data_IF_333680680826
#
_entry.id   IF_333680680826
#
_cell.length_a   1.000
_cell.length_b   1.000
_cell.length_c   1.000
_cell.angle_alpha   90.00
_cell.angle_beta   90.00
_cell.angle_gamma   90.00
#
_symmetry.space_group_name_H-M   'P 1'
#
loop_
_entity.id
_entity.type
_entity.pdbx_description
1 polymer ?
#
# COMPACT_ATOMS: atom_id res chain seq x y z
N UNK A 1 -65.98 26.92 9.24
CA UNK A 1 -64.90 26.68 8.90
C UNK A 1 -64.91 26.76 7.33
N UNK A 2 -64.35 27.83 6.73
CA UNK A 2 -64.57 27.91 5.02
C UNK A 2 -63.58 27.22 4.05
N UNK A 3 -64.55 26.11 3.25
CA UNK A 3 -63.67 25.59 2.21
C UNK A 3 -62.48 26.26 1.50
N UNK A 4 -61.57 25.56 1.73
CA UNK A 4 -60.36 26.19 0.36
C UNK A 4 -60.54 25.83 -1.08
N UNK A 5 -60.24 27.22 -1.54
CA UNK A 5 -60.23 27.41 -2.91
C UNK A 5 -59.42 26.57 -3.82
N UNK A 6 -59.64 26.04 -5.12
CA UNK A 6 -58.91 25.47 -5.18
C UNK A 6 -57.72 25.44 -6.04
N UNK A 7 -57.20 26.73 -5.79
CA UNK A 7 -55.71 27.34 -6.16
C UNK A 7 -55.25 26.91 -4.55
N UNK A 8 -56.05 27.15 -3.50
CA UNK A 8 -55.21 26.86 -2.10
C UNK A 8 -54.58 25.10 -1.69
N UNK A 9 -55.62 24.60 -2.71
CA UNK A 9 -55.70 23.31 -2.51
C UNK A 9 -54.43 22.72 -3.29
N UNK A 10 -54.33 23.04 -4.58
CA UNK A 10 -53.10 23.24 -5.62
C UNK A 10 -51.72 23.38 -5.18
N UNK A 11 -51.95 24.77 -4.57
CA UNK A 11 -50.56 25.32 -3.74
C UNK A 11 -49.71 24.40 -2.89
N UNK A 12 -50.93 23.92 -1.93
CA UNK A 12 -50.44 23.13 -0.78
C UNK A 12 -49.93 21.35 -0.78
N UNK A 13 -50.75 21.22 -2.25
CA UNK A 13 -50.06 20.08 -3.34
C UNK A 13 -48.76 20.18 -3.58
N UNK A 14 -48.48 21.33 -4.24
CA UNK A 14 -47.22 21.71 -4.61
C UNK A 14 -46.02 21.57 -3.38
N UNK A 15 -46.65 22.53 -2.39
CA UNK A 15 -45.79 22.57 -1.17
C UNK A 15 -45.36 20.91 -0.72
N UNK A 16 -46.55 20.28 -1.13
CA UNK A 16 -46.38 18.66 0.56
C UNK A 16 -45.54 17.88 -0.55
N UNK A 17 -45.42 18.03 -2.38
CA UNK A 17 -44.95 17.47 -2.97
C UNK A 17 -43.41 17.82 -3.02
N UNK A 18 -43.17 19.43 -2.89
CA UNK A 18 -41.70 19.94 -2.61
C UNK A 18 -41.38 19.41 -1.47
N UNK A 19 -41.66 19.53 -0.45
CA UNK A 19 -41.47 19.08 0.70
C UNK A 19 -40.96 17.28 0.80
N UNK A 20 -41.59 16.83 0.33
CA UNK A 20 -41.68 14.90 -0.41
C UNK A 20 -40.70 14.78 -1.42
N UNK A 21 -40.09 15.53 -2.32
CA UNK A 21 -39.05 15.71 -2.86
C UNK A 21 -37.76 15.88 -1.86
N UNK A 22 -37.66 17.02 -1.09
CA UNK A 22 -36.47 17.66 0.12
C UNK A 22 -36.06 16.44 1.23
N UNK A 23 -37.72 15.93 1.01
CA UNK A 23 -37.55 14.10 2.22
C UNK A 23 -36.77 13.31 1.48
N UNK A 24 -37.09 12.85 0.34
CA UNK A 24 -36.41 12.01 -0.51
C UNK A 24 -35.20 12.17 -1.54
N UNK A 25 -34.47 13.47 -0.69
CA UNK A 25 -32.93 13.43 -0.86
C UNK A 25 -32.54 12.80 0.07
N UNK A 26 -32.33 11.60 0.66
CA UNK A 26 -31.70 11.17 1.35
C UNK A 26 -30.04 11.23 1.10
N UNK A 27 -29.53 12.25 1.60
CA UNK A 27 -28.06 12.60 1.22
C UNK A 27 -27.30 11.19 1.36
N UNK A 28 -27.21 10.99 0.72
CA UNK A 28 -25.87 9.75 0.47
C UNK A 28 -24.51 10.12 1.11
N UNK A 29 -24.42 9.97 2.64
CA UNK A 29 -23.74 11.33 3.46
C UNK A 29 -22.62 10.12 3.31
N UNK A 30 -21.51 10.56 3.01
CA UNK A 30 -20.20 9.96 3.55
C UNK A 30 -20.34 9.12 5.24
N UNK A 31 -19.59 8.25 5.71
CA UNK A 31 -20.28 7.16 7.14
C UNK A 31 -18.70 7.93 7.36
N UNK A 32 -18.62 7.80 8.89
CA UNK A 32 -17.56 7.90 9.63
C UNK A 32 -17.69 6.69 10.62
N UNK A 33 -16.77 5.79 10.15
CA UNK A 33 -15.89 4.59 10.85
C UNK A 33 -15.29 4.53 11.94
N UNK A 34 -15.49 3.89 13.14
CA UNK A 34 -14.92 3.95 14.28
C UNK A 34 -14.37 2.40 14.52
N UNK A 35 -13.07 2.49 14.96
CA UNK A 35 -12.54 1.08 14.90
C UNK A 35 -11.49 1.66 16.47
N UNK A 36 -11.79 0.03 17.21
CA UNK A 36 -10.64 0.07 18.25
C UNK A 36 -9.42 -0.95 17.85
N UNK A 37 -8.37 -0.96 17.76
CA UNK A 37 -7.39 -2.16 17.00
C UNK A 37 -6.08 -1.72 19.10
N UNK A 38 -6.36 -2.92 19.59
CA UNK A 38 -5.68 -3.33 20.20
C UNK A 38 -4.85 -3.79 19.91
N UNK A 39 -3.30 -3.23 19.88
CA UNK A 39 -2.25 -4.53 19.61
C UNK A 39 -2.05 -4.99 20.58
N UNK A 40 -1.57 -6.35 20.40
CA UNK A 40 -1.14 -7.63 21.72
C UNK A 40 -0.50 -8.65 21.66
N UNK A 41 -0.23 -9.41 22.28
CA UNK A 41 0.90 -10.54 22.07
C UNK A 41 -0.59 -11.69 22.00
N UNK A 42 -0.62 -12.65 21.52
CA UNK A 42 -1.07 -13.70 20.84
C UNK A 42 -0.91 -14.74 20.65
N UNK A 43 -1.38 -15.91 21.59
CA UNK A 43 -0.99 -17.35 20.88
C UNK A 43 -1.29 -17.44 19.39
N UNK A 44 -0.71 -18.35 18.69
CA UNK A 44 -0.76 -18.29 17.27
C UNK A 44 -0.29 -19.55 17.42
N UNK A 45 -0.70 -20.99 16.85
CA UNK A 45 0.01 -21.81 16.13
C UNK A 45 0.30 -22.03 14.58
N UNK A 46 1.55 -22.47 14.48
CA UNK A 46 1.53 -22.53 12.43
C UNK A 46 2.96 -23.53 12.93
N UNK A 47 2.80 -24.56 11.57
CA UNK A 47 4.29 -25.87 11.41
C UNK A 47 4.17 -26.56 12.79
N UNK A 48 3.12 -26.71 13.32
CA UNK A 48 2.70 -27.62 14.82
C UNK A 48 3.59 -26.83 16.17
N UNK A 49 4.06 -25.74 16.07
CA UNK A 49 4.58 -25.00 17.02
C UNK A 49 3.97 -23.64 17.56
N UNK A 50 3.72 -23.54 18.69
CA UNK A 50 2.40 -22.42 19.51
C UNK A 50 3.67 -20.99 19.90
N UNK A 51 3.20 -19.99 19.17
CA UNK A 51 4.41 -18.63 19.42
C UNK A 51 3.23 -17.65 19.73
N UNK A 52 4.12 -16.69 20.82
CA UNK A 52 2.57 -15.44 20.99
C UNK A 52 3.54 -14.44 20.29
N UNK A 53 2.94 -13.89 18.89
CA UNK A 53 3.02 -13.06 18.36
C UNK A 53 2.23 -12.08 18.93
N UNK A 54 2.73 -10.81 18.11
CA UNK A 54 1.93 -9.60 18.09
C UNK A 54 0.86 -9.25 17.22
N UNK A 55 -0.40 -9.23 17.01
CA UNK A 55 -1.58 -9.24 16.65
C UNK A 55 -2.58 -7.73 17.24
N UNK A 56 -3.59 -7.40 15.63
CA UNK A 56 -4.37 -6.75 16.40
C UNK A 56 -5.44 -7.30 17.04
N UNK A 57 -6.36 -6.95 18.03
CA UNK A 57 -7.41 -7.89 18.48
C UNK A 57 -7.48 -9.32 18.36
N UNK A 58 -6.48 -10.07 18.29
CA UNK A 58 -6.11 -10.96 18.56
C UNK A 58 -6.30 -11.90 17.32
N UNK A 59 -6.34 -11.25 16.14
CA UNK A 59 -6.20 -11.98 14.74
C UNK A 59 -5.16 -11.86 14.05
N UNK A 60 -4.87 -12.75 13.48
CA UNK A 60 -3.72 -13.01 12.07
C UNK A 60 -4.04 -13.84 11.31
N UNK A 61 -4.31 -13.12 10.33
CA UNK A 61 -4.15 -11.22 9.84
C UNK A 61 -4.81 -10.91 10.49
N UNK A 62 -4.55 -9.28 10.52
CA UNK A 62 -5.84 -8.60 11.31
C UNK A 62 -6.59 -8.38 10.91
N UNK A 63 -7.45 -7.49 11.70
CA UNK A 63 -8.92 -7.66 10.91
C UNK A 63 -9.47 -6.87 9.90
N UNK A 64 -10.15 -6.70 8.64
CA UNK A 64 -10.30 -6.57 7.04
C UNK A 64 -11.23 -4.80 7.67
N UNK A 65 -10.74 -3.95 6.99
CA UNK A 65 -11.31 -2.68 6.80
C UNK A 65 -11.97 -2.67 6.20
N UNK A 66 -13.47 -2.20 5.87
CA UNK A 66 -14.08 -2.17 4.94
C UNK A 66 -15.06 -0.77 4.52
N UNK A 67 -14.90 -0.22 3.83
CA UNK A 67 -14.93 1.58 3.59
C UNK A 67 -15.48 1.98 2.23
N UNK A 68 -16.14 2.53 2.20
CA UNK A 68 -16.33 3.71 0.39
C UNK A 68 -15.49 4.80 0.41
N UNK A 69 -15.64 5.04 -0.73
CA UNK A 69 -14.84 6.15 -0.80
C UNK A 69 -15.69 7.13 -0.67
N UNK A 70 -15.24 8.38 -0.04
CA UNK A 70 -15.76 9.37 0.54
C UNK A 70 -16.02 8.95 2.41
N UNK A 71 -15.58 8.04 2.89
CA UNK A 71 -15.82 7.43 3.92
C UNK A 71 -14.91 8.14 4.78
N UNK A 72 -14.55 8.59 5.78
CA UNK A 72 -13.84 8.24 7.55
C UNK A 72 -13.99 7.99 8.29
N UNK A 73 -12.59 7.22 8.42
CA UNK A 73 -11.60 6.48 9.53
C UNK A 73 -11.12 7.25 10.71
N UNK A 74 -11.91 6.77 11.89
CA UNK A 74 -11.30 7.16 12.75
C UNK A 74 -10.87 5.70 13.69
N UNK A 75 -10.06 5.32 14.26
CA UNK A 75 -8.94 4.29 14.54
C UNK A 75 -8.57 4.61 15.81
N UNK A 76 -8.70 4.20 16.56
CA UNK A 76 -8.11 4.54 18.23
C UNK A 76 -7.14 2.73 18.00
N UNK A 77 -5.88 2.97 18.61
CA UNK A 77 -4.57 2.19 18.35
C UNK A 77 -4.27 2.08 19.92
N UNK A 78 -4.45 1.41 20.56
CA UNK A 78 -4.14 1.03 21.94
C UNK A 78 -3.11 -0.19 21.91
N UNK A 79 -1.89 0.22 22.31
CA UNK A 79 -0.92 -0.18 22.21
C UNK A 79 -0.71 -1.32 23.49
N UNK A 80 -1.05 -2.67 23.61
CA UNK A 80 -0.95 -3.30 24.84
C UNK A 80 0.38 -4.42 24.73
N UNK A 81 0.84 -4.38 23.64
CA UNK A 81 2.11 -4.99 22.97
C UNK A 81 3.66 -4.76 23.95
N UNK A 82 4.82 -5.45 24.11
CA UNK A 82 5.94 -5.42 24.64
C UNK A 82 6.96 -4.14 23.79
N UNK A 83 6.42 -3.94 22.54
CA UNK A 83 6.99 -3.46 21.47
C UNK A 83 6.46 -1.89 20.92
N UNK A 84 7.38 -0.69 20.91
CA UNK A 84 7.00 0.19 20.14
C UNK A 84 6.13 -0.19 18.51
N UNK A 85 5.26 0.59 18.66
CA UNK A 85 4.75 0.12 17.61
C UNK A 85 3.77 1.64 16.69
N UNK A 86 3.76 1.78 15.49
CA UNK A 86 3.30 2.60 14.35
C UNK A 86 2.22 2.10 13.47
N UNK A 87 0.99 2.35 12.83
CA UNK A 87 0.25 1.46 11.76
C UNK A 87 0.49 2.53 10.62
N UNK A 88 0.40 2.04 9.56
CA UNK A 88 0.42 2.18 8.37
C UNK A 88 -0.70 2.19 7.83
N UNK A 89 -1.61 2.84 6.61
CA UNK A 89 -2.83 2.55 5.70
C UNK A 89 -1.83 2.48 4.46
N UNK A 90 -1.43 1.44 3.86
CA UNK A 90 -0.39 1.59 2.56
C UNK A 90 -1.42 1.71 1.28
N UNK A 91 -0.80 3.20 0.70
CA UNK A 91 -1.51 3.47 -0.46
C UNK A 91 -2.69 4.16 0.09
N UNK A 92 -3.12 4.52 1.14
CA UNK A 92 -4.02 5.73 1.33
C UNK A 92 -3.19 7.17 1.40
N UNK A 93 -3.60 8.15 0.53
CA UNK A 93 -3.02 9.56 0.45
C UNK A 93 -3.07 9.84 1.36
N UNK A 94 -3.55 10.14 2.26
CA UNK A 94 -3.57 10.59 4.08
C UNK A 94 -3.58 12.89 3.29
N UNK A 95 -4.56 12.83 2.60
CA UNK A 95 -4.42 13.64 1.99
C UNK A 95 -4.86 15.28 3.15
N UNK A 96 -3.37 15.96 3.90
CA UNK A 96 -3.17 16.95 4.14
C UNK A 96 -3.20 16.32 5.51
N UNK A 97 -2.72 15.07 6.11
CA UNK A 97 -3.01 14.67 7.30
C UNK A 97 -1.88 12.88 7.09
N UNK A 98 -0.54 13.81 7.06
CA UNK A 98 0.50 13.05 6.96
C UNK A 98 0.75 12.66 8.64
N UNK A 99 0.44 13.13 9.67
CA UNK A 99 0.20 12.88 11.04
C UNK A 99 -0.50 11.34 11.13
N UNK A 100 -1.49 10.80 10.49
CA UNK A 100 -1.87 9.30 10.23
C UNK A 100 -1.49 8.62 9.60
N UNK A 101 -0.24 9.21 9.01
CA UNK A 101 0.34 8.00 7.97
C UNK A 101 1.33 7.36 8.40
N UNK A 102 1.99 7.25 9.70
CA UNK A 102 2.32 6.43 10.50
C UNK A 102 3.89 5.37 10.29
N UNK A 103 4.59 5.89 9.47
CA UNK A 103 5.90 5.65 9.43
C UNK A 103 6.86 6.34 10.59
N UNK A 104 7.22 4.85 11.44
CA UNK A 104 8.38 5.55 12.42
C UNK A 104 9.39 6.23 12.76
N UNK A 105 9.22 7.03 13.18
CA UNK A 105 10.23 8.70 13.13
C UNK A 105 10.25 9.32 11.55
N UNK A 106 9.41 9.67 11.15
CA UNK A 106 9.10 9.97 9.66
C UNK A 106 7.77 11.07 9.85
N UNK A 107 6.75 10.26 10.23
CA UNK A 107 5.76 11.33 10.75
C UNK A 107 5.20 11.38 11.90
N UNK A 108 5.02 10.08 12.90
CA UNK A 108 5.32 10.21 13.76
C UNK A 108 6.42 9.50 14.69
N UNK A 109 6.61 9.63 16.50
CA UNK A 109 7.28 8.84 17.28
C UNK A 109 6.17 7.59 17.74
N UNK A 110 6.98 6.52 18.35
CA UNK A 110 6.23 5.30 17.96
C UNK A 110 5.04 5.16 18.93
N UNK A 111 3.80 4.81 19.52
CA UNK A 111 2.87 4.56 20.36
C UNK A 111 3.95 3.55 20.96
N UNK A 112 3.89 4.03 22.44
CA UNK A 112 4.97 3.14 23.41
C UNK A 112 3.92 2.32 24.63
N UNK A 113 4.32 0.86 24.68
CA UNK A 113 3.68 -0.17 25.63
C UNK A 113 3.35 0.89 26.35
N UNK A 114 1.48 0.28 26.41
CA UNK A 114 0.17 1.05 27.27
C UNK A 114 -0.37 2.10 26.76
N UNK A 115 0.22 3.12 25.72
CA UNK A 115 -0.09 4.34 25.30
C UNK A 115 -1.09 4.50 23.82
N UNK A 116 -1.80 4.98 23.88
CA UNK A 116 -2.84 5.22 22.60
C UNK A 116 -2.58 6.03 21.69
N UNK A 117 -2.70 6.01 20.20
CA UNK A 117 -3.09 6.93 19.27
C UNK A 117 -4.37 6.66 18.84
N UNK A 118 -5.21 7.88 18.19
CA UNK A 118 -6.13 8.01 17.17
C UNK A 118 -5.73 8.27 15.85
N UNK A 119 -5.44 7.36 14.58
CA UNK A 119 -5.51 7.60 13.16
C UNK A 119 -7.18 8.52 12.95
N UNK A 120 -6.53 9.60 12.03
CA UNK A 120 -8.03 10.17 11.30
C UNK A 120 -7.78 10.58 10.25
N UNK A 121 -8.76 9.88 8.98
CA UNK A 121 -8.57 10.38 7.57
C UNK A 121 -9.63 10.19 6.84
N UNK A 122 -9.70 10.74 6.24
CA UNK A 122 -10.65 10.82 4.88
C UNK A 122 -10.52 9.88 3.80
N UNK A 123 -11.09 9.08 3.26
CA UNK A 123 -10.84 8.39 1.78
C UNK A 123 -11.36 9.46 0.86
N UNK A 124 -10.54 9.78 0.31
CA UNK A 124 -10.52 10.88 -1.35
C UNK A 124 -10.31 10.07 -2.33
N UNK A 125 -11.17 9.97 -3.68
CA UNK A 125 -11.05 9.99 -4.72
C UNK A 125 -10.24 7.89 -4.98
N UNK A 126 -10.62 7.23 -3.67
CA UNK A 126 -9.83 5.30 -4.28
C UNK A 126 -10.73 5.09 -3.93
N UNK A 127 -11.01 3.92 -5.01
CA UNK A 127 -11.41 2.41 -4.49
C UNK A 127 -10.42 1.38 -5.12
N UNK A 128 -11.01 -0.34 -3.98
CA UNK A 128 -10.43 -0.95 -4.95
C UNK A 128 -9.53 -1.60 -3.32
N UNK A 129 -8.59 -2.64 -3.33
CA UNK A 129 -7.85 -3.29 -2.19
C UNK A 129 -6.54 -2.49 -2.17
N UNK A 130 -6.77 -2.15 -0.98
CA UNK A 130 -5.39 -1.48 0.27
C UNK A 130 -5.42 -2.46 1.04
N UNK A 131 -4.57 -2.33 1.88
CA UNK A 131 -4.01 -3.02 2.90
C UNK A 131 -3.34 -2.08 4.19
N UNK A 132 -3.27 -2.19 5.50
CA UNK A 132 -3.19 -1.64 6.58
C UNK A 132 -2.05 -2.62 7.18
N UNK A 133 -0.45 -2.12 7.63
CA UNK A 133 0.19 -3.06 8.69
C UNK A 133 1.45 -1.76 9.51
N UNK A 134 1.71 -2.53 10.42
CA UNK A 134 2.58 -1.96 11.49
C UNK A 134 3.71 -1.50 10.24
N UNK A 135 3.86 -0.17 11.01
CA UNK A 135 5.77 0.90 10.28
C UNK A 135 6.45 1.10 10.86
N UNK A 136 6.79 0.33 12.05
CA UNK A 136 7.63 0.01 13.25
C UNK A 136 8.49 -1.22 12.90
N UNK A 137 9.88 -1.27 12.89
CA UNK A 137 10.83 -2.50 12.68
C UNK A 137 10.05 -3.29 11.44
N UNK A 138 10.01 -4.43 11.84
CA UNK A 138 9.44 -5.70 11.30
C UNK A 138 8.42 -6.21 11.87
N UNK A 139 7.34 -5.61 12.54
CA UNK A 139 6.47 -5.85 12.96
C UNK A 139 5.50 -6.10 12.08
N UNK A 140 5.03 -5.34 10.79
CA UNK A 140 3.93 -6.26 9.80
C UNK A 140 4.38 -7.63 9.32
N UNK A 141 5.47 -8.32 9.76
CA UNK A 141 5.52 -9.70 9.57
C UNK A 141 3.95 -10.71 10.09
N UNK A 142 3.73 -9.82 11.05
CA UNK A 142 2.03 -10.16 11.98
C UNK A 142 1.22 -9.65 12.08
N UNK A 143 1.43 -7.93 12.14
CA UNK A 143 0.77 -6.74 12.65
C UNK A 143 0.54 -6.38 10.77
N UNK A 144 -0.59 -6.18 10.22
CA UNK A 144 -1.37 -6.32 9.46
C UNK A 144 -2.36 -6.86 9.16
N UNK A 145 -3.26 -6.47 7.74
CA UNK A 145 -4.52 -6.25 7.55
C UNK A 145 -5.44 -5.77 5.90
N UNK A 146 -6.36 -6.61 5.86
CA UNK A 146 -6.86 -5.82 4.09
C UNK A 146 -7.56 -4.66 4.57
N UNK A 147 -7.80 -3.84 3.47
CA UNK A 147 -8.47 -2.17 3.49
C UNK A 147 -9.11 -2.30 2.51
N UNK A 148 -10.55 -2.82 2.27
CA UNK A 148 -11.43 -2.77 0.95
C UNK A 148 -11.94 -1.20 1.05
N UNK A 149 -11.90 -0.33 -0.02
CA UNK A 149 -12.53 0.38 -0.58
C UNK A 149 -13.64 0.22 -1.85
N UNK A 150 -15.20 0.12 -1.55
CA UNK A 150 -15.87 0.10 -2.29
C UNK A 150 -16.14 1.27 -3.42
N UNK A 151 -16.57 1.29 -4.53
CA UNK A 151 -17.08 2.83 -4.95
C UNK A 151 -18.72 3.31 -4.41
N UNK A 152 -17.61 4.30 -4.34
CA UNK A 152 -18.90 5.73 -4.01
C UNK A 152 -20.50 5.04 -4.09
N UNK A 153 -20.98 5.29 -3.16
CA UNK A 153 -22.41 5.29 -2.84
C UNK A 153 -23.54 6.12 -4.29
N UNK A 154 -24.18 4.32 -4.96
CA UNK A 154 -24.62 4.96 -6.00
C UNK A 154 -23.70 5.07 -7.05
N UNK A 155 -22.36 5.00 -7.35
CA UNK A 155 -21.59 4.31 -8.24
C UNK A 155 -21.18 3.02 -8.24
N UNK A 156 -21.76 2.54 -9.76
CA UNK A 156 -21.39 0.98 -9.88
C UNK A 156 -19.38 0.42 -9.89
N UNK A 157 -19.63 -0.48 -9.66
CA UNK A 157 -18.05 -1.10 -10.55
C UNK A 157 -18.23 -0.89 -12.00
N UNK A 158 -16.70 -0.98 -12.62
CA UNK A 158 -16.94 -0.95 -13.88
C UNK A 158 -16.81 -2.09 -15.12
N UNK A 159 -17.53 -3.28 -13.80
CA UNK A 159 -17.50 -4.53 -14.39
C UNK A 159 -18.33 -4.94 -13.44
N UNK A 160 -19.44 -6.20 -13.88
CA UNK A 160 -20.08 -7.17 -13.13
C UNK A 160 -19.79 -7.18 -12.21
N UNK A 161 -21.49 -6.65 -10.71
CA UNK A 161 -20.53 -6.69 -9.60
C UNK A 161 -20.31 -7.92 -8.91
N UNK A 162 -19.09 -8.39 -8.29
CA UNK A 162 -19.18 -10.09 -7.95
C UNK A 162 -19.67 -10.41 -6.80
N UNK A 163 -19.98 -11.72 -6.75
CA UNK A 163 -21.73 -12.62 -6.03
C UNK A 163 -20.64 -12.75 -4.58
N UNK A 164 -19.45 -12.75 -4.98
CA UNK A 164 -18.96 -13.06 -3.47
C UNK A 164 -16.75 -12.17 -3.91
N UNK A 165 -16.66 -12.27 -2.55
CA UNK A 165 -15.06 -10.67 -2.65
C UNK A 165 -14.46 -11.77 -1.71
N UNK A 166 -13.40 -11.80 -1.47
CA UNK A 166 -12.45 -12.48 -0.43
C UNK A 166 -11.29 -12.06 -0.71
N UNK A 167 -10.65 -11.64 0.08
CA UNK A 167 -9.10 -10.90 0.43
C UNK A 167 -8.45 -12.60 0.48
N UNK A 168 -7.45 -11.81 -0.44
CA UNK A 168 -5.95 -13.13 -0.12
C UNK A 168 -4.63 -12.12 0.12
N UNK A 169 -4.70 -12.96 1.43
CA UNK A 169 -3.23 -11.43 1.67
C UNK A 169 -2.25 -12.61 1.77
N UNK A 170 -0.96 -12.94 1.11
CA UNK A 170 0.20 -13.28 1.31
C UNK A 170 0.99 -12.95 2.16
N UNK A 171 1.87 -13.66 2.64
CA UNK A 171 2.83 -13.27 4.21
C UNK A 171 3.99 -14.20 3.84
N UNK A 172 4.65 -14.19 5.02
CA UNK A 172 5.78 -14.75 5.55
C UNK A 172 5.11 -15.21 7.07
N UNK A 173 6.20 -16.60 7.25
CA UNK A 173 5.81 -17.29 8.90
C UNK A 173 7.60 -17.21 9.76
N UNK A 174 7.55 -16.80 10.78
CA UNK A 174 8.83 -17.29 11.21
C UNK A 174 8.34 -17.95 12.80
N UNK A 175 9.32 -19.17 13.15
CA UNK A 175 9.03 -19.86 14.06
C UNK A 175 9.75 -18.79 15.29
N UNK A 176 10.58 -17.87 14.73
CA UNK A 176 11.36 -17.54 15.99
C UNK A 176 10.66 -16.00 15.67
N UNK A 177 10.84 -15.73 16.99
CA UNK A 177 10.23 -13.85 17.12
C UNK A 177 10.72 -12.82 16.16
N UNK A 178 9.99 -12.40 15.63
CA UNK A 178 10.58 -11.78 14.16
C UNK A 178 11.55 -10.44 14.82
N UNK A 179 11.28 -9.65 15.92
CA UNK A 179 12.35 -8.28 16.91
C UNK A 179 13.25 -9.23 16.79
N UNK A 180 13.88 -10.21 17.02
CA UNK A 180 14.61 -11.11 17.14
C UNK A 180 15.56 -11.61 15.94
N UNK A 181 14.74 -11.80 14.94
CA UNK A 181 15.30 -12.02 14.07
C UNK A 181 15.74 -10.80 13.49
N UNK A 182 15.64 -9.37 12.95
CA UNK A 182 16.10 -8.21 13.02
C UNK A 182 17.18 -7.98 13.63
N UNK A 183 17.23 -7.92 15.28
CA UNK A 183 17.87 -7.70 16.26
C UNK A 183 19.48 -8.38 15.75
N UNK A 184 19.25 -9.48 15.42
CA UNK A 184 20.25 -10.77 14.97
C UNK A 184 21.17 -9.89 13.72
N UNK A 185 20.12 -9.75 12.80
CA UNK A 185 20.67 -9.38 11.44
C UNK A 185 21.13 -7.97 11.55
N UNK A 186 21.04 -6.61 12.17
CA UNK A 186 21.93 -5.67 12.47
C UNK A 186 22.78 -5.94 13.76
N UNK A 187 22.71 -6.72 14.63
CA UNK A 187 23.88 -6.47 15.11
C UNK A 187 25.16 -7.23 14.50
N UNK A 188 25.03 -8.21 13.71
CA UNK A 188 26.13 -8.83 13.05
C UNK A 188 26.43 -8.23 11.72
N UNK A 189 25.37 -8.00 11.51
CA UNK A 189 25.53 -6.88 9.92
C UNK A 189 25.47 -8.17 8.69
N UNK A 190 25.42 -9.17 8.69
CA UNK A 190 24.86 -10.46 8.18
C UNK A 190 23.50 -10.13 7.36
N UNK A 191 23.21 -11.05 6.58
CA UNK A 191 21.59 -10.90 5.64
C UNK A 191 20.90 -11.91 6.87
N UNK A 192 19.44 -11.40 7.51
CA UNK A 192 18.67 -12.22 7.83
C UNK A 192 18.05 -13.58 7.82
N UNK A 193 17.71 -14.24 8.70
CA UNK A 193 17.38 -15.46 8.43
C UNK A 193 16.24 -15.16 7.89
N UNK A 194 15.45 -16.38 6.24
CA UNK A 194 14.96 -16.35 6.04
C UNK A 194 13.45 -17.12 6.49
N UNK A 195 12.44 -17.20 6.09
CA UNK A 195 11.17 -17.57 7.01
C UNK A 195 10.79 -18.84 6.68
N UNK A 196 10.51 -19.76 7.71
CA UNK A 196 10.10 -21.16 7.36
C UNK A 196 8.79 -21.27 6.86
N UNK A 197 8.22 -20.57 6.39
CA UNK A 197 6.81 -20.64 5.57
C UNK A 197 6.38 -19.32 5.57
N UNK A 198 6.22 -19.66 3.48
CA UNK A 198 5.45 -18.28 3.14
C UNK A 198 3.41 -18.91 3.58
N UNK A 199 2.71 -17.96 3.34
CA UNK A 199 1.47 -18.00 4.06
C UNK A 199 0.23 -17.35 3.22
N UNK A 200 -0.52 -17.95 3.02
CA UNK A 200 -2.10 -17.28 2.20
C UNK A 200 -3.46 -17.10 3.41
N UNK A 201 -3.39 -15.74 3.51
CA UNK A 201 -4.09 -15.26 5.13
C UNK A 201 -3.60 -16.04 5.96
N UNK A 202 -2.53 -15.99 6.01
CA UNK A 202 -1.57 -16.31 7.73
C UNK A 202 -1.86 -18.14 7.56
N UNK A 203 -2.19 -18.96 6.52
CA UNK A 203 -2.03 -20.09 6.45
C UNK A 203 -0.71 -20.62 5.53
N UNK A 204 0.20 -21.95 6.19
CA UNK A 204 0.90 -22.10 5.37
C UNK A 204 0.55 -23.37 4.03
N UNK A 205 -0.83 -23.71 4.69
CA UNK A 205 -1.02 -24.27 3.50
C UNK A 205 -0.99 -26.14 3.34
N UNK A 206 -1.48 -27.10 2.47
CA UNK A 206 -1.36 -28.40 2.66
C UNK A 206 -0.26 -29.05 2.63
N UNK A 207 1.11 -28.24 2.14
CA UNK A 207 2.23 -28.88 2.09
C UNK A 207 3.92 -28.75 2.99
N UNK A 208 2.54 -28.59 4.18
CA UNK A 208 3.16 -28.65 5.68
C UNK A 208 2.60 -29.75 6.31
N UNK A 209 3.48 -30.17 7.64
CA UNK A 209 2.23 -30.80 8.41
C UNK A 209 1.55 -30.54 9.08
N UNK A 210 0.41 -31.02 9.68
CA UNK A 210 -0.81 -30.37 10.07
C UNK A 210 -1.91 -29.25 9.52
N UNK A 211 -2.00 -30.00 8.13
CA UNK A 211 -2.96 -29.27 7.18
C UNK A 211 -4.24 -30.26 6.89
N UNK A 212 -4.90 -29.66 5.89
CA UNK A 212 -6.11 -30.47 5.80
C UNK A 212 -6.94 -30.93 4.40
N UNK A 213 -6.35 -31.57 3.48
CA UNK A 213 -6.57 -32.29 2.27
C UNK A 213 -7.70 -31.77 2.00
N UNK A 214 -7.59 -31.16 0.56
CA UNK A 214 -8.63 -31.36 -0.60
C UNK A 214 -9.08 -30.23 -1.46
N UNK A 215 -9.48 -30.28 -2.78
CA UNK A 215 -10.14 -29.44 -3.40
C UNK A 215 -9.17 -28.34 -4.04
N UNK A 216 -9.53 -27.73 -5.49
CA UNK A 216 -8.65 -26.82 -5.78
C UNK A 216 -7.52 -25.96 -5.66
N UNK A 217 -6.33 -25.85 -5.81
CA UNK A 217 -5.10 -25.48 -5.02
C UNK A 217 -4.82 -24.29 -5.93
N UNK A 218 -5.19 -23.11 -4.84
CA UNK A 218 -3.83 -21.99 -5.25
C UNK A 218 -3.01 -21.92 -4.55
N UNK A 219 -1.76 -21.58 -5.29
CA UNK A 219 -0.35 -22.47 -4.84
C UNK A 219 0.24 -20.42 -5.48
N UNK A 220 1.48 -20.27 -4.49
CA UNK A 220 2.28 -18.78 -4.46
C UNK A 220 3.31 -19.27 -3.84
N UNK A 221 4.51 -19.16 -4.57
CA UNK A 221 6.12 -19.03 -4.48
C UNK A 221 6.25 -17.81 -4.92
N UNK A 222 7.81 -17.41 -3.84
CA UNK A 222 8.39 -16.19 -4.55
C UNK A 222 8.91 -16.17 -5.66
N UNK A 223 9.14 -15.25 -6.46
CA UNK A 223 10.18 -15.01 -7.67
C UNK A 223 11.53 -14.21 -7.01
N UNK A 224 12.63 -14.44 -6.90
CA UNK A 224 13.63 -14.14 -6.29
C UNK A 224 14.68 -13.89 -7.33
N UNK A 225 15.73 -13.26 -7.41
CA UNK A 225 16.60 -12.78 -8.64
C UNK A 225 17.76 -12.39 -8.00
N UNK A 226 17.90 -11.90 -6.97
CA UNK A 226 19.00 -11.65 -6.41
C UNK A 226 20.13 -12.57 -6.27
N UNK A 227 21.11 -12.92 -6.94
CA UNK A 227 22.50 -13.68 -6.95
C UNK A 227 22.89 -14.45 -5.58
N UNK A 228 22.86 -15.13 -5.28
CA UNK A 228 23.46 -15.79 -3.60
C UNK A 228 22.92 -15.29 -2.71
N UNK A 229 21.81 -14.55 -2.55
CA UNK A 229 20.37 -14.10 -1.64
C UNK A 229 20.11 -15.30 -1.04
N UNK A 230 19.73 -15.86 0.11
CA UNK A 230 18.65 -17.01 0.85
C UNK A 230 17.70 -16.09 0.50
N UNK A 231 16.63 -17.03 -0.02
CA UNK A 231 15.37 -16.63 0.32
C UNK A 231 14.51 -17.83 0.88
N UNK A 232 13.16 -17.90 1.30
CA UNK A 232 12.56 -18.78 1.31
C UNK A 232 11.91 -19.11 0.31
N UNK A 233 12.24 -20.76 -0.23
CA UNK A 233 11.90 -21.62 -1.65
C UNK A 233 10.59 -22.19 -0.96
N UNK A 234 9.79 -22.28 0.00
CA UNK A 234 8.84 -22.91 -0.03
C UNK A 234 7.75 -22.34 -0.87
N UNK A 235 6.16 -22.96 -1.11
CA UNK A 235 5.09 -22.92 -1.23
C UNK A 235 3.73 -22.72 -0.51
N UNK A 236 3.35 -21.22 -0.31
CA UNK A 236 1.86 -21.81 0.21
C UNK A 236 0.90 -22.01 -0.71
N UNK A 237 -0.53 -22.65 -0.24
CA UNK A 237 -1.23 -22.82 -0.40
C UNK A 237 -2.53 -22.88 -0.26
N UNK A 238 -3.72 -22.37 -0.69
CA UNK A 238 -5.31 -22.30 -0.45
C UNK A 238 -5.75 -23.38 -1.08
N UNK A 239 -7.13 -23.22 -0.96
CA UNK A 239 -8.23 -24.34 -1.16
C UNK A 239 -9.34 -23.52 -1.90
N UNK A 240 -9.60 -23.39 -3.02
CA UNK A 240 -10.85 -22.77 -3.62
C UNK A 240 -11.71 -24.53 -4.05
N UNK A 241 -13.14 -24.18 -2.97
CA UNK A 241 -13.95 -25.29 -2.96
C UNK A 241 -15.14 -24.84 -3.82
N UNK A 242 -15.78 -25.06 -5.08
CA UNK A 242 -16.90 -25.48 -5.38
C UNK A 242 -18.37 -26.17 -4.75
N UNK A 243 -18.78 -25.20 -4.09
CA UNK A 243 -20.42 -26.01 -3.41
C UNK A 243 -21.10 -27.07 -4.19
N UNK A 244 -21.29 -26.64 -5.65
CA UNK A 244 -22.37 -27.35 -6.35
C UNK A 244 -22.07 -27.72 -7.80
N UNK A 245 -21.34 -28.35 -8.16
CA UNK A 245 -20.73 -29.03 -9.50
C UNK A 245 -19.65 -30.25 -9.83
N UNK A 246 -20.96 -31.73 -9.95
CA UNK A 246 -19.93 -32.44 -11.19
C UNK A 246 -19.44 -31.96 -11.93
N UNK A 247 -17.92 -32.69 -12.67
CA UNK A 247 -17.74 -32.11 -14.26
C UNK A 247 -18.52 -32.38 -15.02
N UNK A 248 -18.58 -31.72 -16.36
CA UNK A 248 -18.08 -32.19 -17.61
C UNK A 248 -17.33 -31.34 -19.02
N UNK A 249 -16.25 -31.77 -19.44
CA UNK A 249 -16.46 -31.45 -21.11
C UNK A 249 -15.96 -30.02 -21.24
N UNK A 250 -14.51 -29.65 -21.87
CA UNK A 250 -14.44 -28.95 -22.86
C UNK A 250 -15.07 -28.79 -24.20
N UNK A 251 -15.57 -27.45 -24.72
CA UNK A 251 -15.62 -26.96 -25.64
C UNK A 251 -16.23 -25.48 -26.06
N UNK A 252 -14.86 -24.67 -25.92
CA UNK A 252 -15.21 -23.56 -26.15
C UNK A 252 -13.77 -22.31 -26.64
N UNK A 253 -14.36 -22.00 -27.85
CA UNK A 253 -12.71 -21.15 -28.72
C UNK A 253 -12.45 -20.22 -28.07
N UNK A 254 -11.08 -19.72 -28.20
CA UNK A 254 -10.88 -18.73 -27.35
C UNK A 254 -10.99 -17.28 -28.04
N UNK A 255 -11.50 -15.91 -27.66
CA UNK A 255 -11.51 -14.45 -27.84
C UNK A 255 -10.63 -14.02 -27.94
N UNK A 256 -10.20 -13.03 -29.14
CA UNK A 256 -8.87 -12.50 -28.85
C UNK A 256 -9.61 -11.11 -28.43
N UNK A 257 -8.73 -10.36 -27.57
CA UNK A 257 -9.56 -9.20 -27.33
C UNK A 257 -8.98 -7.89 -28.43
N UNK A 258 -9.65 -7.03 -28.74
CA UNK A 258 -9.53 -6.25 -29.60
C UNK A 258 -8.74 -4.26 -28.56
N UNK A 259 -7.44 -4.57 -29.73
CA UNK A 259 -7.11 -3.38 -28.76
C UNK A 259 -7.27 -2.13 -29.68
N UNK A 260 -7.54 -0.58 -28.69
CA UNK A 260 -7.82 0.13 -29.16
C UNK A 260 -6.69 0.81 -30.22
N UNK A 261 -6.82 1.87 -31.35
CA UNK A 261 -5.65 2.48 -32.01
C UNK A 261 -5.82 3.92 -30.78
N UNK A 262 -4.78 4.31 -30.37
CA UNK A 262 -4.80 6.06 -29.90
C UNK A 262 -3.50 7.06 -30.01
N UNK A 263 -3.54 8.24 -30.46
CA UNK A 263 -2.89 9.03 -31.06
C UNK A 263 -1.72 9.62 -30.52
N UNK A 264 -0.90 10.13 -31.24
CA UNK A 264 0.51 10.73 -31.15
C UNK A 264 0.44 12.36 -29.72
N UNK A 265 2.15 13.01 -29.00
CA UNK A 265 3.18 12.29 -28.85
C UNK A 265 3.94 13.58 -28.27
N UNK A 266 3.01 14.87 -27.75
CA UNK A 266 4.34 16.12 -27.86
C UNK A 266 3.47 16.38 -26.23
N UNK A 267 4.26 16.58 -25.06
CA UNK A 267 4.88 17.77 -24.72
C UNK A 267 6.15 17.01 -23.43
N UNK A 268 7.17 17.87 -23.61
CA UNK A 268 8.73 17.80 -22.80
C UNK A 268 8.73 19.47 -22.61
N UNK A 269 8.61 19.85 -21.44
CA UNK A 269 9.16 20.83 -20.68
C UNK A 269 8.76 20.91 -19.65
N UNK A 270 10.34 21.15 -18.83
CA UNK A 270 10.47 21.46 -17.40
C UNK A 270 10.57 20.17 -16.71
N UNK A 271 11.50 19.03 -16.39
CA UNK A 271 12.49 18.62 -15.34
C UNK A 271 13.58 18.65 -15.21
N UNK A 272 14.03 19.60 -14.31
CA UNK A 272 15.77 19.94 -14.23
C UNK A 272 15.75 18.36 -13.18
N UNK A 273 17.08 17.45 -13.70
CA UNK A 273 17.27 16.32 -13.52
C UNK A 273 18.10 16.97 -12.03
N UNK A 274 17.90 15.88 -11.20
CA UNK A 274 18.80 15.30 -10.07
C UNK A 274 20.09 14.67 -10.82
N UNK A 275 21.16 14.83 -11.09
CA UNK A 275 22.34 14.34 -11.66
C UNK A 275 22.88 14.12 -10.59
N UNK A 276 23.02 12.17 -10.55
CA UNK A 276 23.47 11.61 -9.29
C UNK A 276 25.25 12.40 -9.58
N UNK A 277 25.64 12.68 -7.77
CA UNK A 277 26.83 13.54 -7.73
C UNK A 277 28.26 12.57 -8.79
N UNK A 278 28.01 10.91 -8.71
CA UNK A 278 29.18 10.54 -9.61
C UNK A 278 28.11 9.26 -10.86
N UNK A 279 28.77 9.64 -12.43
CA UNK A 279 27.88 8.40 -13.18
C UNK A 279 28.37 8.14 -13.39
N UNK A 280 27.89 6.57 -13.45
CA UNK A 280 28.61 5.18 -13.72
C UNK A 280 27.65 4.51 -14.95
N UNK A 281 28.86 3.77 -15.07
CA UNK A 281 27.53 2.24 -15.60
C UNK A 281 27.08 0.77 -14.63
N UNK A 282 25.73 1.30 -13.84
CA UNK A 282 25.29 1.47 -12.98
C UNK A 282 24.95 -0.49 -13.27
N UNK A 283 24.81 -1.09 -14.19
CA UNK A 283 24.30 -2.67 -14.49
C UNK A 283 25.10 -3.24 -14.77
N UNK A 284 26.38 -3.02 -15.05
CA UNK A 284 28.17 -3.45 -15.38
C UNK A 284 28.83 -3.80 -14.25
N UNK A 285 30.26 -4.05 -14.52
CA UNK A 285 31.59 -4.29 -13.45
C UNK A 285 31.11 -2.64 -12.85
N UNK A 286 30.76 -2.66 -11.66
CA UNK A 286 30.90 -1.50 -10.44
C UNK A 286 32.48 -1.35 -9.76
N UNK A 287 32.97 -0.50 -9.71
CA UNK A 287 33.89 -0.58 -9.04
C UNK A 287 33.37 -0.51 -7.68
N UNK A 288 33.90 -1.23 -6.81
CA UNK A 288 34.29 -1.70 -5.43
C UNK A 288 34.21 -0.28 -4.59
N UNK A 289 34.93 0.65 -4.91
CA UNK A 289 35.17 1.83 -4.81
C UNK A 289 33.74 2.77 -4.23
N UNK A 290 33.16 2.21 -5.02
CA UNK A 290 31.50 2.57 -5.14
C UNK A 290 30.46 1.67 -4.09
N UNK A 291 30.57 0.65 -3.55
CA UNK A 291 30.06 -0.12 -3.10
C UNK A 291 29.76 0.37 -1.56
N UNK A 292 30.60 1.25 -0.68
CA UNK A 292 29.99 1.42 0.37
C UNK A 292 29.06 3.04 0.33
N UNK A 293 28.19 2.95 0.88
CA UNK A 293 26.81 4.33 0.59
C UNK A 293 27.71 4.63 2.30
N UNK A 294 27.27 6.56 2.51
CA UNK A 294 27.29 6.84 3.63
C UNK A 294 26.20 6.75 4.10
N UNK A 295 25.82 6.82 5.50
CA UNK A 295 24.44 6.67 6.15
C UNK A 295 24.11 8.64 6.40
N UNK A 296 22.85 8.80 5.91
CA UNK A 296 22.25 10.27 6.22
C UNK A 296 21.19 10.66 6.14
N UNK A 297 20.83 11.09 7.09
CA UNK A 297 19.68 11.47 6.78
C UNK A 297 18.72 12.78 5.69
N UNK A 298 18.55 12.83 4.85
CA UNK A 298 18.29 13.67 3.82
C UNK A 298 16.95 13.74 2.82
N UNK A 299 16.02 15.15 3.14
CA UNK A 299 14.95 14.88 2.82
C UNK A 299 15.34 15.67 1.25
N UNK A 300 14.37 15.29 -0.06
CA UNK A 300 14.18 16.20 -0.65
C UNK A 300 12.70 17.32 -0.59
N UNK A 301 13.06 18.24 -1.30
CA UNK A 301 11.71 19.59 -0.80
C UNK A 301 11.30 19.90 -2.31
N UNK A 302 10.19 19.67 -2.41
CA UNK A 302 9.13 19.89 -3.26
C UNK A 302 8.35 20.87 -3.32
N UNK A 303 8.25 21.94 -4.12
CA UNK A 303 7.06 22.68 -3.66
C UNK A 303 5.73 22.34 -4.30
N UNK A 304 4.82 22.59 -3.67
CA UNK A 304 3.22 22.24 -3.75
C UNK A 304 2.72 22.33 -5.60
N UNK A 305 2.05 21.67 -6.19
CA UNK A 305 1.51 21.42 -7.41
C UNK A 305 3.15 21.40 -8.64
N UNK A 306 4.14 20.86 -8.23
CA UNK A 306 5.53 20.32 -8.86
C UNK A 306 5.24 19.45 -9.58
N UNK A 307 5.42 19.16 -11.42
CA UNK A 307 5.13 17.95 -11.13
C UNK A 307 6.41 16.94 -11.21
N UNK A 308 6.37 16.15 -11.01
CA UNK A 308 7.76 15.01 -10.23
C UNK A 308 7.93 13.81 -11.02
N UNK A 309 9.01 13.93 -12.11
CA UNK A 309 9.55 12.74 -12.67
C UNK A 309 10.48 12.30 -11.92
N UNK A 310 10.51 10.80 -11.57
CA UNK A 310 11.46 9.91 -11.04
C UNK A 310 12.04 9.04 -11.69
N UNK A 311 13.20 8.80 -11.85
CA UNK A 311 14.06 7.70 -12.63
C UNK A 311 14.56 6.98 -11.69
N UNK A 312 13.75 5.64 -11.38
CA UNK A 312 14.76 4.69 -10.43
C UNK A 312 15.46 3.96 -11.12
N UNK A 313 17.09 3.60 -10.75
CA UNK A 313 17.73 2.67 -11.71
C UNK A 313 18.66 1.22 -10.81
N UNK A 314 18.23 0.65 -11.01
CA UNK A 314 18.94 -0.95 -10.14
C UNK A 314 20.21 -0.67 -10.64
N UNK A 315 21.60 -1.16 -9.90
CA UNK A 315 22.29 -1.30 -9.74
C UNK A 315 22.95 -2.80 -9.53
N UNK A 316 24.08 -3.19 -10.08
CA UNK A 316 24.79 -4.74 -10.16
C UNK A 316 25.85 -4.19 -8.37
N UNK A 317 25.34 -3.03 -7.67
CA UNK A 317 26.65 -3.01 -6.34
C UNK A 317 25.95 -4.06 -5.78
N UNK A 318 26.81 -5.02 -5.14
CA UNK A 318 26.82 -6.60 -3.81
C UNK A 318 25.77 -7.59 -5.37
N UNK A 319 24.71 -7.32 -5.71
CA UNK A 319 23.79 -7.94 -6.75
C UNK A 319 22.67 -7.13 -7.33
N UNK A 320 22.18 -7.51 -8.86
CA UNK A 320 21.21 -6.86 -9.29
C UNK A 320 19.97 -7.71 -8.70
N UNK A 321 18.89 -6.62 -8.66
CA UNK A 321 17.75 -7.71 -7.52
C UNK A 321 16.73 -6.37 -8.08
N UNK A 322 15.18 -7.80 -7.88
CA UNK A 322 14.14 -6.59 -8.40
C UNK A 322 13.78 -5.77 -6.59
N UNK A 323 13.25 -4.19 -6.55
CA UNK A 323 13.37 -3.85 -5.82
C UNK A 323 11.81 -3.06 -5.73
N UNK A 324 10.98 -3.49 -5.27
CA UNK A 324 9.76 -3.10 -4.88
C UNK A 324 9.33 -1.56 -4.27
N UNK A 325 9.80 -0.42 -4.73
CA UNK A 325 9.80 1.10 -3.89
C UNK A 325 8.41 1.76 -4.23
N UNK A 326 7.95 1.98 -3.18
CA UNK A 326 6.78 2.55 -2.21
C UNK A 326 6.38 3.39 -2.21
N UNK A 327 6.11 4.67 -2.40
CA UNK A 327 5.21 5.68 -2.33
C UNK A 327 4.33 6.45 -1.37
N UNK A 328 4.63 6.93 0.09
CA UNK A 328 3.84 7.33 0.84
C UNK A 328 2.93 9.05 0.56
N UNK A 329 1.67 8.82 0.91
CA UNK A 329 0.50 9.89 0.26
C UNK A 329 0.41 10.14 -1.19
N UNK A 330 1.03 9.55 -2.30
CA UNK A 330 0.89 9.47 -3.47
C UNK A 330 0.67 8.33 -3.92
N UNK A 331 -0.08 8.10 -5.59
CA UNK A 331 -0.55 7.31 -6.48
C UNK A 331 0.54 7.97 -7.45
N UNK A 332 1.26 7.38 -8.09
CA UNK A 332 2.11 7.70 -9.65
C UNK A 332 1.44 7.18 -10.60
N UNK A 333 1.99 7.89 -12.23
CA UNK A 333 1.70 7.12 -13.05
C UNK A 333 3.14 6.27 -13.24
N UNK A 334 3.05 5.32 -13.53
CA UNK A 334 4.38 3.94 -14.72
C UNK A 334 4.16 4.75 -15.61
N UNK A 335 5.37 5.85 -16.27
CA UNK A 335 5.20 5.79 -17.46
C UNK A 335 6.43 4.70 -18.51
N UNK A 336 7.41 3.89 -17.70
CA UNK A 336 8.48 3.53 -18.47
C UNK A 336 9.21 2.24 -18.04
N UNK A 337 9.52 1.28 -18.20
CA UNK A 337 10.38 0.36 -17.54
C UNK A 337 11.33 0.16 -18.67
N UNK A 338 12.36 -0.53 -18.17
CA UNK A 338 13.36 -0.71 -19.12
C UNK A 338 14.75 -1.36 -18.62
N UNK A 339 15.30 -2.78 -19.30
CA UNK A 339 16.77 -3.07 -18.67
C UNK A 339 17.99 -2.23 -19.23
N UNK A 340 19.17 -2.56 -18.06
CA UNK A 340 20.15 -2.14 -18.83
C UNK A 340 20.00 -0.28 -17.98
N UNK A 341 21.47 0.46 -18.23
CA UNK A 341 20.95 1.78 -18.03
C UNK A 341 19.94 2.86 -18.50
N UNK A 342 19.42 3.46 -17.84
CA UNK A 342 18.40 4.54 -18.31
C UNK A 342 18.76 5.20 -19.23
N UNK A 343 19.02 5.92 -20.41
CA UNK A 343 19.08 6.77 -21.58
C UNK A 343 18.09 7.76 -22.19
N UNK A 344 18.24 8.64 -21.57
CA UNK A 344 16.95 9.80 -21.68
C UNK A 344 16.56 10.41 -23.15
N UNK A 345 17.83 10.25 -24.25
CA UNK A 345 17.55 10.37 -25.25
C UNK A 345 16.82 9.28 -26.15
N UNK A 346 16.88 7.87 -25.77
CA UNK A 346 16.07 7.22 -26.51
C UNK A 346 14.69 6.80 -25.79
N UNK A 347 15.36 6.36 -24.15
CA UNK A 347 14.26 5.77 -23.84
C UNK A 347 13.02 6.55 -23.43
N UNK A 348 12.81 7.61 -23.16
CA UNK A 348 11.60 8.96 -22.77
C UNK A 348 10.71 8.68 -24.30
N UNK A 349 11.13 8.46 -25.29
CA UNK A 349 10.27 8.09 -26.91
C UNK A 349 9.19 6.71 -26.25
N UNK A 350 9.53 5.90 -25.87
CA UNK A 350 8.97 4.76 -25.33
C UNK A 350 7.88 4.90 -24.43
N UNK A 351 7.75 6.25 -23.90
CA UNK A 351 6.73 6.12 -22.53
C UNK A 351 5.22 5.77 -23.04
N UNK A 352 5.11 5.26 -21.84
CA UNK A 352 3.07 5.73 -21.95
C UNK A 352 2.66 6.64 -21.80
N UNK A 353 2.87 7.56 -22.23
CA UNK A 353 1.68 8.76 -21.87
C UNK A 353 0.25 9.06 -21.91
N UNK A 354 -0.24 7.85 -22.65
CA UNK A 354 -2.06 8.18 -23.05
C UNK A 354 -2.99 7.41 -21.71
N UNK A 355 -2.05 6.15 -21.31
CA UNK A 355 -2.90 5.21 -20.17
C UNK A 355 -2.05 4.55 -19.25
N UNK A 356 -1.09 5.46 -18.96
CA UNK A 356 -0.17 4.60 -17.78
C UNK A 356 -1.05 4.05 -16.62
N UNK A 357 -0.56 2.59 -16.25
CA UNK A 357 -0.74 2.31 -15.08
C UNK A 357 -0.52 3.31 -13.70
N UNK A 358 -1.54 3.44 -12.95
CA UNK A 358 -1.79 4.28 -11.23
C UNK A 358 -0.97 3.55 -10.23
N UNK A 359 -0.33 3.19 -9.52
CA UNK A 359 0.32 2.40 -8.68
C UNK A 359 0.92 3.70 -7.44
N UNK A 360 0.65 2.63 -6.25
CA UNK A 360 1.78 3.16 -5.32
C UNK A 360 3.02 2.97 -4.92
N UNK A 361 3.01 1.81 -5.64
CA UNK A 361 4.54 0.62 -5.56
C UNK A 361 5.20 0.10 -6.57
N UNK A 362 5.75 -0.16 -7.37
CA UNK A 362 6.25 -0.51 -8.57
C UNK A 362 7.47 -1.39 -8.43
N UNK A 363 7.96 -2.12 -9.07
CA UNK A 363 9.31 -3.20 -9.24
C UNK A 363 9.71 -2.37 -10.24
N UNK A 364 10.96 -1.88 -9.47
CA UNK A 364 12.30 -1.74 -10.42
C UNK A 364 12.78 -2.82 -10.88
N UNK A 365 12.92 -3.23 -12.06
CA UNK A 365 13.51 -4.65 -13.05
C UNK A 365 14.65 -4.81 -12.22
N UNK A 366 15.63 -6.17 -12.13
CA UNK A 366 16.65 -6.84 -11.68
C UNK A 366 17.46 -5.65 -13.49
N UNK A 367 18.42 -5.41 -13.08
CA UNK A 367 19.51 -4.33 -13.73
C UNK A 367 18.69 -3.37 -14.59
N UNK A 368 17.75 -3.11 -13.85
CA UNK A 368 17.01 -2.00 -14.98
C UNK A 368 16.51 -0.96 -14.67
N UNK A 369 15.29 -0.19 -15.22
CA UNK A 369 15.27 1.50 -14.50
C UNK A 369 13.56 1.48 -14.67
N UNK A 370 13.28 2.12 -13.70
CA UNK A 370 11.37 2.16 -13.37
C UNK A 370 10.97 4.02 -14.01
N UNK A 371 10.22 4.58 -14.80
CA UNK A 371 10.30 5.97 -14.45
C UNK A 371 8.51 5.99 -14.03
N UNK A 372 8.48 6.72 -12.99
CA UNK A 372 7.29 7.09 -12.29
C UNK A 372 6.88 8.65 -12.59
N UNK A 373 6.08 9.37 -12.52
CA UNK A 373 5.18 10.69 -12.13
C UNK A 373 4.24 10.56 -11.55
N UNK A 374 4.19 12.08 -10.67
CA UNK A 374 3.40 12.34 -10.07
C UNK A 374 3.42 14.41 -9.73
N UNK A 375 1.98 14.46 -9.48
CA UNK A 375 1.92 16.23 -9.22
C UNK A 375 2.39 16.07 -7.58
N UNK A 376 3.41 16.82 -6.61
CA UNK A 376 3.22 17.12 -5.85
C UNK A 376 2.06 17.72 -4.99
N UNK A 377 1.06 17.98 -4.68
CA UNK A 377 -0.77 17.92 -4.92
C UNK A 377 -0.23 17.98 -3.02
N UNK A 378 0.27 17.13 -2.82
CA UNK A 378 -0.34 16.81 -0.90
C UNK A 378 0.69 17.21 0.06
N UNK A 379 0.73 18.29 0.73
CA UNK A 379 1.71 18.79 1.86
C UNK A 379 1.94 17.96 2.70
N UNK A 380 3.63 17.50 2.99
CA UNK A 380 3.63 17.32 4.71
C UNK A 380 5.19 16.10 3.94
N UNK A 381 5.34 15.41 4.98
CA UNK A 381 6.30 14.45 4.70
C UNK A 381 6.39 12.88 4.27
N UNK A 382 6.72 12.58 2.79
CA UNK A 382 6.30 11.20 2.68
C UNK A 382 7.39 10.32 2.46
N UNK A 383 7.87 9.31 2.76
CA UNK A 383 8.61 8.50 2.98
C UNK A 383 8.34 7.36 1.35
N UNK A 384 9.51 7.60 0.83
CA UNK A 384 9.60 6.86 -0.60
C UNK A 384 10.62 5.66 -0.29
N UNK A 385 10.73 3.73 -0.22
CA UNK A 385 10.81 3.18 0.21
C UNK A 385 11.43 2.14 -0.32
N UNK A 386 11.92 1.19 -0.10
CA UNK A 386 11.91 -0.39 -0.63
C UNK A 386 10.91 -0.76 -0.12
N UNK A 387 9.99 -1.59 -0.32
CA UNK A 387 9.11 -2.27 0.51
C UNK A 387 9.50 -3.94 0.84
N UNK A 388 11.05 -4.03 0.79
CA UNK A 388 11.59 -5.48 1.35
C UNK A 388 12.18 -4.90 2.61
N UNK A 389 11.85 -5.54 3.96
CA UNK A 389 12.42 -4.66 5.00
C UNK A 389 13.60 -4.68 5.45
N UNK A 390 13.64 -5.41 5.00
CA UNK A 390 16.11 -5.80 5.31
C UNK A 390 16.41 -4.46 4.42
N UNK A 391 16.05 -3.98 3.19
CA UNK A 391 16.54 -3.27 2.25
C UNK A 391 15.79 -1.52 3.30
N UNK A 392 14.56 -1.64 3.55
CA UNK A 392 14.16 -0.64 4.26
C UNK A 392 15.27 0.16 5.77
N UNK A 393 15.28 -1.14 6.37
CA UNK A 393 16.40 -1.17 7.75
C UNK A 393 17.59 -0.81 7.34
N UNK A 394 18.35 -1.36 6.25
CA UNK A 394 19.71 -1.07 5.77
C UNK A 394 20.00 0.67 5.30
N UNK A 395 18.56 0.96 5.02
CA UNK A 395 18.67 2.72 3.89
C UNK A 395 18.08 3.04 3.26
N UNK A 396 17.34 1.83 2.46
CA UNK A 396 17.24 2.15 0.79
C UNK A 396 15.70 2.77 0.70
N UNK A 397 15.75 3.88 1.35
CA UNK A 397 14.72 5.04 1.73
C UNK A 397 14.91 6.44 1.62
N UNK A 398 14.09 7.12 1.02
CA UNK A 398 14.65 8.90 1.53
C UNK A 398 12.98 9.49 1.40
N UNK A 399 12.91 10.38 2.10
CA UNK A 399 11.55 11.63 2.42
C UNK A 399 11.27 12.49 1.49
N UNK A 400 10.18 13.24 0.96
CA UNK A 400 10.02 14.18 0.03
C UNK A 400 9.24 15.18 1.37
N UNK A 401 9.91 16.33 1.56
CA UNK A 401 8.99 17.28 1.99
C UNK A 401 8.36 18.46 0.90
N UNK A 402 6.90 18.22 0.70
CA UNK A 402 6.26 19.24 0.33
C UNK A 402 5.41 20.32 1.18
N UNK A 403 6.15 21.24 0.34
CA UNK A 403 5.74 22.36 0.68
C UNK A 403 3.95 22.89 0.89
N UNK A 404 4.22 23.76 1.60
CA UNK A 404 1.92 23.93 1.81
C UNK A 404 1.74 25.00 0.29
N UNK A 405 0.76 24.80 -0.24
CA UNK A 405 0.31 25.51 -1.48
C UNK A 405 -0.38 26.49 -0.62
N UNK A 406 -0.86 28.04 -1.63
CA UNK A 406 -1.35 29.21 -1.16
C UNK A 406 -2.25 29.12 -0.57
N UNK A 407 -3.30 27.91 -0.80
CA UNK A 407 -4.72 27.60 -0.07
C UNK A 407 -4.52 27.09 1.00
N UNK A 408 -5.64 27.02 2.05
CA UNK A 408 -6.24 26.67 3.47
C UNK A 408 -6.10 24.88 2.72
N UNK A 409 -7.07 24.30 2.28
CA UNK A 409 -6.86 23.15 1.65
C UNK A 409 -6.38 22.72 0.47
N UNK A 410 -4.52 23.78 0.75
CA UNK A 410 -3.79 23.33 0.16
C UNK A 410 -1.94 23.35 1.33
N UNK A 411 -2.57 22.97 2.15
CA UNK A 411 -1.93 23.61 3.33
C UNK A 411 -2.31 21.85 4.51
N UNK A 412 -0.89 21.71 4.96
CA UNK A 412 -1.07 20.39 6.11
C UNK A 412 -1.93 20.96 7.08
N UNK A 413 -2.72 20.32 7.38
CA UNK A 413 -3.79 20.52 9.08
C UNK A 413 -2.24 20.51 10.11
N UNK A 414 -3.06 20.82 11.27
CA UNK A 414 -2.45 21.05 12.69
C UNK A 414 -2.44 19.66 13.14
N UNK A 415 -1.12 19.46 14.16
CA UNK A 415 -0.75 17.75 14.12
C UNK A 415 -2.27 17.59 15.95
N UNK A 416 -2.85 16.82 15.47
CA UNK A 416 -3.85 16.46 16.59
C UNK A 416 -2.94 16.37 17.65
N UNK A 417 -4.07 17.11 19.13
CA UNK A 417 -3.59 16.77 20.39
C UNK A 417 -2.70 15.20 21.10
N UNK A 418 -3.57 14.57 20.55
CA UNK A 418 -2.49 13.18 20.94
C UNK A 418 -1.71 12.24 20.19
N UNK A 419 -1.36 12.75 19.49
CA UNK A 419 0.38 12.98 18.46
C UNK A 419 1.14 12.35 19.61
N UNK A 420 1.66 11.03 19.25
CA UNK A 420 2.60 10.61 20.30
C UNK A 420 4.00 11.20 20.74
N UNK A 421 4.62 11.87 21.78
CA UNK A 421 5.67 12.58 21.72
C UNK A 421 6.45 11.38 21.49
N UNK A 422 7.71 12.40 21.56
CA UNK A 422 9.35 11.93 21.03
C UNK A 422 9.92 12.29 23.10
#
# INVERSE_FOLDING_TARGET
MAPLTPMQKSSIVCLATLLAVILSISSANAETHYHQFVVQQTPVKRLCKTHNIITVNGQFPGPTLEVRDGDTLIIKVVNSARYNVTLHWHGIRQMRTPWADGPEYVTQCPIQPGASYTYRFTIENQDGTLWWHAHSRWLRATVYGALIIYPKLGVPYPFPKPTKEIPVLLGEWWDRDIISVLRQATFTGAAPNVSDAYTINGQPGDLYRCSSKGRYYIATRAYATAQNAAFDNTTATAILEYDSVPCPSKTGVPSRPLMPILPRFNDTATTSPLSPPVTFDYTSNVSRRLWQPRFGTKLYNLKFGSNVQIVLQDTAIVTTEDHPIHLHGYHFYVVGQGFGNFNPSVDTARFNLIDPPVRNTINVPVGGWAVIRFVADNPGVWLMHCHIDSHLTWGLAMAFLVENGPGELQSIEAPPPDLPPC
#
